data_IF_226293914254
#
_entry.id   IF_226293914254
#
_cell.length_a   1.000
_cell.length_b   1.000
_cell.length_c   1.000
_cell.angle_alpha   90.00
_cell.angle_beta   90.00
_cell.angle_gamma   90.00
#
_symmetry.space_group_name_H-M   'P 1'
#
loop_
_entity.id
_entity.type
_entity.pdbx_description
1 polymer ?
#
# COMPACT_ATOMS: atom_id res chain seq x y z
N UNK A 1 10.99 2.97 14.69
CA UNK A 1 11.26 3.00 13.25
C UNK A 1 11.15 1.51 12.89
N UNK A 2 12.18 0.69 13.25
CA UNK A 2 12.61 -0.56 12.48
C UNK A 2 11.43 -1.67 12.83
N UNK A 3 10.78 -1.52 13.77
CA UNK A 3 10.03 -2.34 14.59
C UNK A 3 8.62 -2.36 14.12
N UNK A 4 8.34 -1.38 13.45
CA UNK A 4 6.93 -0.84 13.31
C UNK A 4 6.63 -1.21 11.70
N UNK A 5 8.39 -1.32 10.90
CA UNK A 5 8.37 -1.68 9.65
C UNK A 5 8.07 -3.79 9.18
N UNK A 6 8.81 -4.12 10.14
CA UNK A 6 9.38 -5.27 10.73
C UNK A 6 7.35 -6.03 10.77
N UNK A 7 6.86 -5.41 11.76
CA UNK A 7 5.53 -5.71 11.67
C UNK A 7 4.48 -5.65 10.71
N UNK A 8 4.73 -4.30 10.26
CA UNK A 8 4.31 -4.33 8.93
C UNK A 8 4.31 -4.77 7.74
N UNK A 9 5.58 -4.97 7.52
CA UNK A 9 5.78 -6.04 6.44
C UNK A 9 4.92 -7.75 6.67
N UNK A 10 5.19 -7.96 7.89
CA UNK A 10 4.76 -9.50 8.45
C UNK A 10 3.02 -9.34 8.09
N UNK A 11 2.24 -8.66 8.21
CA UNK A 11 0.91 -8.08 8.06
C UNK A 11 0.62 -8.23 7.02
N UNK A 12 1.26 -7.43 6.12
CA UNK A 12 1.46 -7.26 4.52
C UNK A 12 1.14 -8.63 3.55
N UNK A 13 2.11 -9.24 4.64
CA UNK A 13 2.74 -10.71 3.48
C UNK A 13 1.74 -11.22 4.11
N UNK A 14 0.65 -11.78 5.40
CA UNK A 14 0.00 -12.30 5.79
C UNK A 14 -1.46 -12.03 5.04
N UNK A 15 -1.81 -11.32 4.47
CA UNK A 15 -2.25 -10.45 3.91
C UNK A 15 -2.62 -10.71 2.84
N UNK A 16 -1.39 -11.27 1.35
CA UNK A 16 -1.09 -11.20 0.34
C UNK A 16 -0.96 -13.12 0.32
N UNK A 17 -0.91 -13.80 1.54
CA UNK A 17 -1.22 -15.12 2.07
C UNK A 17 -2.51 -15.29 1.76
N UNK A 18 -3.42 -14.36 2.50
CA UNK A 18 -4.91 -15.02 2.83
C UNK A 18 -5.15 -14.87 1.08
N UNK A 19 -5.29 -13.72 -0.12
CA UNK A 19 -5.51 -13.73 -1.41
C UNK A 19 -5.58 -14.65 -1.96
N UNK A 20 -3.58 -15.80 -1.97
CA UNK A 20 -3.37 -16.18 -2.50
C UNK A 20 -4.30 -17.78 -2.39
N UNK A 21 -4.71 -17.82 -1.80
CA UNK A 21 -5.87 -18.76 -1.00
C UNK A 21 -7.20 -18.62 -1.73
N UNK A 22 -7.10 -17.60 -2.37
CA UNK A 22 -8.69 -17.44 -2.94
C UNK A 22 -8.86 -18.23 -4.36
N UNK A 23 -10.31 -18.39 -5.35
CA UNK A 23 -9.90 -18.58 -6.56
C UNK A 23 -9.23 -16.74 -7.16
N UNK A 24 -8.35 -16.39 -8.08
CA UNK A 24 -8.02 -15.72 -8.91
C UNK A 24 -7.93 -16.00 -10.21
N UNK A 25 -8.35 -14.82 -10.75
CA UNK A 25 -8.04 -15.20 -12.31
C UNK A 25 -6.81 -14.84 -12.70
N UNK A 26 -6.13 -15.18 -13.80
CA UNK A 26 -4.64 -15.09 -13.73
C UNK A 26 -4.43 -13.80 -14.26
N UNK A 27 -5.02 -12.64 -14.33
CA UNK A 27 -5.03 -11.36 -14.30
C UNK A 27 -4.64 -10.65 -12.20
N UNK A 28 -5.35 -11.62 -11.64
CA UNK A 28 -5.13 -11.06 -10.11
C UNK A 28 -4.38 -11.84 -10.08
N UNK A 29 -3.89 -12.91 -10.21
CA UNK A 29 -2.34 -13.76 -9.86
C UNK A 29 -1.13 -13.01 -10.08
N UNK A 30 -1.35 -12.72 -11.56
CA UNK A 30 -0.11 -11.62 -11.94
C UNK A 30 0.13 -10.07 -11.11
N UNK A 31 -1.21 -9.79 -10.79
CA UNK A 31 -0.94 -8.41 -10.10
C UNK A 31 -0.81 -9.03 -8.39
N UNK A 32 -1.23 -9.62 -8.01
CA UNK A 32 -0.31 -10.52 -6.57
C UNK A 32 1.00 -10.71 -6.60
N UNK A 33 1.30 -11.22 -7.70
CA UNK A 33 2.61 -11.56 -7.27
C UNK A 33 3.46 -10.06 -7.75
N UNK A 34 3.24 -9.00 -8.49
CA UNK A 34 3.79 -8.07 -8.85
C UNK A 34 3.48 -6.79 -7.30
N UNK A 35 2.59 -7.23 -6.37
CA UNK A 35 2.39 -7.04 -5.18
C UNK A 35 3.63 -6.71 -4.33
N UNK A 36 3.28 -8.57 -4.38
CA UNK A 36 4.30 -8.74 -3.72
C UNK A 36 6.14 -8.85 -3.73
N UNK A 37 6.33 -8.72 -4.72
CA UNK A 37 7.47 -8.01 -5.44
C UNK A 37 7.99 -6.65 -5.03
N UNK A 38 7.22 -5.96 -4.96
CA UNK A 38 6.61 -4.59 -4.69
C UNK A 38 7.18 -3.85 -3.27
N UNK A 39 6.45 -5.31 -2.56
CA UNK A 39 6.53 -5.38 -0.96
C UNK A 39 7.70 -5.57 -1.16
N UNK A 40 8.48 -6.55 -1.38
CA UNK A 40 9.80 -6.88 -0.96
C UNK A 40 10.97 -6.15 -0.89
N UNK A 41 11.01 -5.02 -2.18
CA UNK A 41 12.05 -4.12 -2.72
C UNK A 41 11.44 -3.06 -1.64
N UNK A 42 10.28 -2.55 -1.28
CA UNK A 42 9.96 -1.50 -0.29
C UNK A 42 10.91 -1.82 0.87
N UNK A 43 10.76 -2.65 1.42
CA UNK A 43 10.97 -2.98 2.76
C UNK A 43 12.68 -3.40 2.74
N UNK A 44 13.31 -4.08 1.59
CA UNK A 44 14.61 -4.63 1.66
C UNK A 44 15.36 -3.01 1.33
N UNK A 45 15.31 -2.25 0.31
CA UNK A 45 15.80 -0.76 0.15
C UNK A 45 15.46 0.51 0.91
N UNK A 46 14.76 0.00 2.04
CA UNK A 46 13.91 1.31 2.79
C UNK A 46 13.13 2.28 1.74
N UNK A 47 12.92 1.83 1.17
CA UNK A 47 12.21 2.89 -0.34
C UNK A 47 10.97 2.79 0.15
N UNK A 48 9.97 2.80 1.23
CA UNK A 48 8.73 2.94 1.59
C UNK A 48 8.35 3.84 1.28
N UNK A 49 8.95 5.09 1.57
CA UNK A 49 7.98 6.49 1.68
C UNK A 49 8.50 6.67 -0.22
N UNK A 50 9.35 6.65 -1.05
CA UNK A 50 8.69 6.06 -2.46
C UNK A 50 7.91 5.56 -2.88
N UNK A 51 7.75 4.65 -2.50
CA UNK A 51 6.47 3.52 -2.56
C UNK A 51 4.68 4.39 -2.39
N UNK A 52 5.01 4.93 -1.05
CA UNK A 52 3.57 5.58 -0.59
C UNK A 52 3.74 6.88 -1.52
N UNK A 53 4.50 7.41 -2.02
CA UNK A 53 4.56 9.13 -3.10
C UNK A 53 4.36 8.74 -4.07
N UNK A 54 4.95 7.31 -4.85
CA UNK A 54 4.28 6.88 -6.09
C UNK A 54 3.23 6.42 -6.14
N UNK A 55 2.41 6.05 -5.11
CA UNK A 55 1.31 5.44 -5.18
C UNK A 55 0.06 7.31 -5.10
N UNK A 56 0.79 7.93 -3.83
CA UNK A 56 0.41 9.35 -3.98
C UNK A 56 -0.06 9.67 -5.06
N UNK A 57 0.97 10.15 -6.37
CA UNK A 57 0.96 10.36 -7.41
C UNK A 57 0.20 9.70 -8.35
N UNK A 58 -0.38 8.45 -8.33
CA UNK A 58 -0.95 7.61 -9.37
C UNK A 58 -2.43 8.27 -9.16
N UNK A 59 -3.14 9.18 -9.75
CA UNK A 59 -4.07 9.86 -10.61
C UNK A 59 -5.66 8.30 -9.77
N UNK A 60 -5.30 7.40 -9.87
CA UNK A 60 -6.38 6.40 -9.65
C UNK A 60 -7.29 7.25 -8.49
N UNK A 61 -8.61 7.42 -8.61
CA UNK A 61 -9.53 7.44 -7.61
C UNK A 61 -10.05 6.05 -6.67
N UNK A 62 -9.70 6.82 -5.26
CA UNK A 62 -9.89 5.06 -4.27
C UNK A 62 -11.09 4.75 -4.48
N UNK A 63 -11.49 3.81 -5.14
CA UNK A 63 -12.69 3.03 -5.11
C UNK A 63 -13.84 3.25 -3.39
N UNK A 64 -14.87 3.30 -3.42
CA UNK A 64 -15.93 3.13 -2.37
C UNK A 64 -15.28 2.67 -1.45
N UNK A 65 -14.84 1.33 -1.52
CA UNK A 65 -14.62 -0.06 -0.55
C UNK A 65 -12.87 0.17 0.18
N UNK A 66 -11.88 1.12 -0.66
CA UNK A 66 -10.61 1.87 -0.59
C UNK A 66 -10.95 2.51 0.79
N UNK A 67 -11.80 3.79 0.13
CA UNK A 67 -12.08 4.68 0.99
C UNK A 67 -12.73 4.18 2.61
N UNK A 68 -13.75 3.85 2.47
CA UNK A 68 -14.50 2.86 3.67
C UNK A 68 -13.75 2.24 4.67
N UNK A 69 -12.28 1.72 3.86
CA UNK A 69 -11.53 0.63 4.60
C UNK A 69 -10.31 1.60 5.04
N UNK A 70 -9.93 2.73 4.62
CA UNK A 70 -9.10 4.14 4.91
C UNK A 70 -9.85 4.51 6.25
N UNK A 71 -11.35 4.99 6.39
CA UNK A 71 -12.11 5.32 7.74
C UNK A 71 -11.61 4.53 8.16
N UNK A 72 -12.35 3.27 8.28
CA UNK A 72 -11.71 2.25 9.26
C UNK A 72 -10.68 2.34 10.36
N UNK A 73 -9.66 2.96 9.44
CA UNK A 73 -8.86 2.70 10.18
C UNK A 73 -8.11 3.84 10.59
N UNK A 74 -9.14 5.23 10.96
CA UNK A 74 -8.70 6.25 11.20
C UNK A 74 -8.02 7.63 10.20
N UNK A 75 -7.81 6.73 8.90
CA UNK A 75 -7.22 7.97 7.90
C UNK A 75 -8.32 8.53 6.88
N UNK A 76 -8.34 9.72 7.05
CA UNK A 76 -8.92 10.21 6.00
C UNK A 76 -8.82 10.68 4.71
N UNK A 77 -9.30 9.54 3.90
CA UNK A 77 -8.66 9.60 2.25
C UNK A 77 -8.73 10.87 1.67
N UNK A 78 -10.08 11.77 2.03
CA UNK A 78 -10.29 13.24 1.68
C UNK A 78 -9.78 14.05 2.16
N UNK A 79 -8.92 13.98 3.04
CA UNK A 79 -7.85 15.03 3.59
C UNK A 79 -6.81 15.30 2.66
N UNK A 80 -7.01 17.06 2.51
CA UNK A 80 -5.85 17.58 1.84
C UNK A 80 -4.56 17.21 2.09
N UNK A 81 -3.79 16.47 0.91
CA UNK A 81 -2.51 16.15 0.77
C UNK A 81 -1.55 18.01 1.00
N UNK A 82 -1.26 18.00 2.16
CA UNK A 82 -0.63 19.54 2.71
C UNK A 82 0.85 18.58 2.02
N UNK A 83 0.64 19.87 1.05
CA UNK A 83 2.04 19.78 0.07
C UNK A 83 3.34 20.57 0.91
N UNK A 84 3.82 19.66 1.57
CA UNK A 84 5.21 20.91 2.47
C UNK A 84 6.29 21.10 1.82
N UNK A 85 6.60 20.99 0.48
CA UNK A 85 7.52 21.71 -0.49
C UNK A 85 6.52 23.19 -1.21
N UNK A 86 6.12 23.89 -0.13
CA UNK A 86 5.79 25.44 -0.27
C UNK A 86 6.48 26.15 0.67
N UNK A 87 7.45 26.08 0.95
CA UNK A 87 8.51 27.64 1.48
C UNK A 87 9.42 27.29 0.78
N UNK A 88 9.49 28.46 -0.16
CA UNK A 88 11.07 28.94 -0.45
C UNK A 88 12.42 28.35 -1.18
#
# INVERSE_FOLDING_TARGET
>A
MIEDDDAELRRLCEQLQQISRMELTELQEEALMKAAYALHFAFLDRRRGEIEEFYGMTDAELTNAQRQHLRSLGIDPDAPVEDDNAAD
#
